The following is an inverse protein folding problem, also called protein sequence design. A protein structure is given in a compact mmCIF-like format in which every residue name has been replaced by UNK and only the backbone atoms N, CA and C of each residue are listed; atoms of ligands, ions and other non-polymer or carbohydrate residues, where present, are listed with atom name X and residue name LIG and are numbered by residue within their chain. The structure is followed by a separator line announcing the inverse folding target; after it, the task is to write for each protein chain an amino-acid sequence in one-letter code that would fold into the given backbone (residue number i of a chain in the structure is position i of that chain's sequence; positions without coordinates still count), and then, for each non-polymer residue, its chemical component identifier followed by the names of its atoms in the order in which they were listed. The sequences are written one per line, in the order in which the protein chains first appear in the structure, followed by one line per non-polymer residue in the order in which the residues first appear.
data_IF_540228624317
#
_entry.id   IF_540228624317
#
_cell.length_a   1.000
_cell.length_b   1.000
_cell.length_c   1.000
_cell.angle_alpha   90.00
_cell.angle_beta   90.00
_cell.angle_gamma   90.00
#
_symmetry.space_group_name_H-M   'P 1'
#
loop_
_entity.id
_entity.type
_entity.pdbx_description
1 polymer ?
#
# COMPACT_ATOMS: atom_id res chain seq x y z
N UNK A 1 -5.62 -0.83 -10.25
CA UNK A 1 -7.13 -1.46 -10.46
C UNK A 1 -7.20 -1.87 -8.87
N UNK A 2 -6.74 -2.58 -7.98
CA UNK A 2 -6.66 -2.91 -6.62
C UNK A 2 -6.73 -1.77 -5.78
N UNK A 3 -6.22 -0.50 -6.25
CA UNK A 3 -6.13 0.75 -5.42
C UNK A 3 -7.40 1.54 -5.55
N UNK A 4 -8.05 1.66 -6.87
CA UNK A 4 -9.63 2.36 -6.62
C UNK A 4 -10.47 1.88 -5.88
N UNK A 5 -10.23 0.93 -5.37
CA UNK A 5 -11.40 0.10 -4.41
C UNK A 5 -10.66 0.27 -2.77
N UNK A 6 -10.28 1.55 -2.57
CA UNK A 6 -9.61 2.16 -1.03
C UNK A 6 -9.41 3.82 -0.77
N UNK A 7 -10.80 4.38 -0.77
CA UNK A 7 -11.10 5.36 -0.48
C UNK A 7 -9.60 5.69 0.43
N UNK A 8 -9.22 5.03 1.15
CA UNK A 8 -7.92 5.36 2.51
C UNK A 8 -6.59 5.67 1.71
N UNK A 9 -6.59 5.67 0.28
CA UNK A 9 -5.36 5.82 0.03
C UNK A 9 -5.42 7.57 -0.88
N UNK A 10 -4.42 8.22 -0.53
CA UNK A 10 -3.98 9.52 -0.67
C UNK A 10 -3.70 9.83 -1.93
N UNK A 11 -2.11 9.22 -1.95
CA UNK A 11 -1.35 9.03 -3.00
C UNK A 11 -0.32 7.61 -2.59
N UNK A 12 0.45 7.74 -4.74
CA UNK A 12 0.61 6.62 -4.30
C UNK A 12 2.05 6.89 -5.40
N UNK A 13 3.17 6.31 -4.93
CA UNK A 13 4.52 6.64 -6.00
C UNK A 13 4.56 5.37 -6.08
N UNK A 14 4.83 5.23 -7.77
CA UNK A 14 5.41 4.03 -8.54
C UNK A 14 6.48 4.59 -9.04
N UNK A 15 7.64 3.48 -9.01
CA UNK A 15 8.87 3.61 -9.27
C UNK A 15 10.02 2.18 -9.99
N UNK A 16 9.81 2.25 -11.81
CA UNK A 16 10.58 1.43 -11.37
C UNK A 16 12.30 1.24 -11.37
N UNK A 17 12.84 0.21 -10.75
CA UNK A 17 13.77 -0.05 -9.91
C UNK A 17 14.85 -0.92 -11.08
N UNK A 18 14.43 -1.49 -11.98
CA UNK A 18 14.77 -1.83 -13.39
C UNK A 18 13.60 -2.40 -14.31
N UNK A 19 13.93 -3.17 -15.10
CA UNK A 19 13.37 -3.41 -16.18
C UNK A 19 12.12 -4.40 -15.47
N UNK A 20 11.78 -5.63 -14.60
CA UNK A 20 11.80 -6.21 -14.50
C UNK A 20 10.83 -6.38 -12.73
N UNK A 21 11.03 -4.98 -12.24
CA UNK A 21 11.28 -4.85 -10.53
C UNK A 21 10.17 -3.46 -10.29
N UNK A 22 9.55 -2.86 -9.84
CA UNK A 22 9.04 -1.79 -9.12
C UNK A 22 8.81 -1.64 -7.68
N UNK A 23 9.21 -0.55 -7.08
CA UNK A 23 8.61 -0.01 -5.77
C UNK A 23 7.60 0.87 -5.83
N UNK A 24 6.85 0.70 -5.35
CA UNK A 24 5.46 0.96 -5.24
C UNK A 24 5.05 1.30 -3.18
N UNK A 25 5.03 2.95 -3.25
CA UNK A 25 4.47 3.41 -1.88
C UNK A 25 2.88 3.90 -1.91
N UNK A 26 2.49 3.77 -0.97
CA UNK A 26 1.03 4.25 -1.05
C UNK A 26 0.77 4.92 0.72
N UNK A 27 0.68 6.22 0.34
CA UNK A 27 0.03 6.94 1.37
C UNK A 27 -1.06 6.57 1.58
N UNK A 28 -1.49 6.18 2.36
CA UNK A 28 -2.80 6.00 3.18
C UNK A 28 -3.36 6.37 4.59
N UNK A 29 -4.31 7.13 5.07
CA UNK A 29 -4.94 7.08 5.90
C UNK A 29 -6.04 6.89 6.23
N UNK A 30 -7.11 6.71 7.61
CA UNK A 30 -7.61 5.89 7.59
C UNK A 30 -7.55 4.99 8.97
N UNK A 31 -8.93 3.74 9.21
CA UNK A 31 -8.77 3.46 10.86
C UNK A 31 -8.16 2.06 10.36
N UNK A 32 -7.12 1.45 11.56
CA UNK A 32 -5.97 0.23 11.40
C UNK A 32 -6.54 -0.69 11.00
N UNK A 33 -8.10 -1.08 11.24
CA UNK A 33 -8.51 -2.05 10.96
C UNK A 33 -8.70 -1.98 8.69
N UNK A 34 -9.00 -0.94 8.58
CA UNK A 34 -9.13 -0.77 6.88
C UNK A 34 -8.12 -0.89 6.57
N UNK A 35 -6.51 -0.45 7.08
CA UNK A 35 -5.75 -0.41 6.54
C UNK A 35 -4.73 -1.52 6.50
N UNK A 36 -4.91 -2.52 7.59
CA UNK A 36 -4.76 -3.96 7.47
C UNK A 36 -5.49 -4.75 6.62
N UNK A 37 -6.52 -4.37 6.16
CA UNK A 37 -7.67 -4.70 5.12
C UNK A 37 -6.72 -4.68 3.47
N UNK A 38 -6.34 -3.37 3.35
CA UNK A 38 -5.90 -3.54 2.36
C UNK A 38 -4.17 -4.41 2.07
N UNK A 39 -3.22 -4.67 2.79
CA UNK A 39 -1.89 -4.72 3.10
C UNK A 39 -2.37 -6.21 3.05
N UNK A 40 -3.48 -6.90 3.35
CA UNK A 40 -3.49 -8.36 2.91
C UNK A 40 -4.64 -9.07 1.44
N UNK A 41 -4.59 -7.94 1.64
CA UNK A 41 -5.16 -8.01 -0.13
C UNK A 41 -3.77 -7.61 -1.01
N UNK A 42 -3.10 -6.55 -0.82
CA UNK A 42 -1.61 -6.19 -1.42
C UNK A 42 -0.90 -7.61 -1.73
N UNK A 43 -1.06 -8.16 -0.30
CA UNK A 43 0.07 -10.07 0.05
C UNK A 43 -0.49 -11.08 -0.54
N UNK A 44 -1.82 -11.08 -1.44
CA UNK A 44 -2.22 -11.88 -2.18
C UNK A 44 -1.73 -11.59 -3.86
N UNK A 45 -1.19 -10.62 -3.85
CA UNK A 45 -1.29 -10.23 -5.57
C UNK A 45 0.13 -11.28 -6.16
N UNK A 46 0.35 -12.15 -6.62
CA UNK A 46 1.05 -13.16 -6.98
C UNK A 46 2.19 -12.09 -7.64
N UNK A 47 3.36 -11.96 -7.31
CA UNK A 47 4.65 -11.01 -7.66
C UNK A 47 5.05 -10.14 -6.99
N UNK A 48 4.02 -9.98 -6.07
CA UNK A 48 4.65 -9.19 -4.81
C UNK A 48 5.75 -9.37 -4.13
N UNK A 49 7.12 -9.44 -3.69
CA UNK A 49 8.26 -9.61 -3.18
C UNK A 49 7.84 -9.16 -1.82
N UNK A 50 7.82 -8.03 -1.17
CA UNK A 50 7.96 -7.45 0.15
C UNK A 50 7.03 -6.57 0.18
N UNK A 51 6.47 -6.33 1.56
CA UNK A 51 5.65 -5.13 1.86
C UNK A 51 6.06 -4.98 3.25
N UNK A 52 6.46 -3.61 3.24
CA UNK A 52 6.87 -2.85 4.78
C UNK A 52 5.42 -2.50 5.07
N UNK A 53 5.01 -2.30 6.09
CA UNK A 53 3.26 -1.92 6.49
C UNK A 53 4.30 -0.81 7.75
N UNK A 54 4.05 0.32 7.40
CA UNK A 54 4.48 1.44 8.67
C UNK A 54 3.21 2.26 8.85
N UNK A 55 3.17 2.20 10.43
CA UNK A 55 1.94 3.11 10.44
C UNK A 55 2.13 4.19 11.68
N UNK A 56 1.59 5.48 11.56
CA UNK A 56 2.11 6.17 13.05
C UNK A 56 0.35 6.33 13.26
N UNK A 57 0.28 7.45 14.17
CA UNK A 57 -0.95 7.94 14.89
C UNK A 57 -0.64 8.94 14.87
N UNK A 58 -1.47 10.41 13.85
CA UNK A 58 -1.32 11.61 14.05
C UNK A 58 -1.77 11.87 15.73
N UNK A 59 -0.71 12.32 16.43
CA UNK A 59 -0.83 12.84 17.64
C UNK A 59 -1.90 14.56 17.51
N UNK A 60 -3.18 14.61 18.29
CA UNK A 60 -3.81 15.24 18.38
C UNK A 60 -3.04 16.60 19.49
#
# INVERSE_FOLDING_TARGET
MLQHRFDEIRTMLHTHLDEAECLQIFVAEGSTARLKELIAQLRRIKGVKVIKFIQTAARR
#
